data_IF_390749544914
#
_entry.id   IF_390749544914
#
_cell.length_a   1.000
_cell.length_b   1.000
_cell.length_c   1.000
_cell.angle_alpha   90.00
_cell.angle_beta   90.00
_cell.angle_gamma   90.00
#
_symmetry.space_group_name_H-M   'P 1'
#
loop_
_entity.id
_entity.type
_entity.pdbx_description
1 polymer ?
#
# COMPACT_ATOMS: atom_id res chain seq x y z
N UNK A 1 23.90 47.73 17.70
CA UNK A 1 24.43 47.29 16.67
C UNK A 1 23.44 45.72 16.28
N UNK A 2 22.22 45.38 15.59
CA UNK A 2 22.07 44.53 14.95
C UNK A 2 23.66 43.68 14.30
N UNK A 3 23.90 42.64 14.55
CA UNK A 3 25.27 42.27 13.99
C UNK A 3 24.83 41.56 12.25
N UNK A 4 25.71 41.27 11.49
CA UNK A 4 25.42 41.00 9.88
C UNK A 4 24.79 39.49 9.46
N UNK A 5 24.66 38.94 10.38
CA UNK A 5 24.16 37.52 10.39
C UNK A 5 23.10 37.32 11.08
N UNK A 6 22.68 37.95 12.00
CA UNK A 6 21.52 37.71 12.99
C UNK A 6 20.36 38.55 12.75
N UNK A 7 18.81 37.75 13.00
CA UNK A 7 17.75 38.83 12.59
C UNK A 7 17.44 39.92 13.87
N UNK A 8 16.86 40.86 13.64
CA UNK A 8 16.38 41.33 14.59
C UNK A 8 14.80 40.95 15.50
N UNK A 9 15.27 41.01 16.96
CA UNK A 9 13.53 40.38 17.29
C UNK A 9 12.26 40.82 16.38
N UNK A 10 12.10 41.70 15.51
CA UNK A 10 10.58 42.04 14.92
C UNK A 10 11.09 41.04 13.99
N UNK A 11 12.01 41.13 13.03
CA UNK A 11 12.21 40.06 11.88
C UNK A 11 12.00 38.79 12.30
N UNK A 12 12.51 38.17 13.02
CA UNK A 12 12.14 36.92 14.03
C UNK A 12 11.17 36.81 14.13
N UNK A 13 10.60 37.30 14.97
CA UNK A 13 8.90 37.32 15.49
C UNK A 13 7.81 37.38 13.99
N UNK A 14 7.90 37.82 13.06
CA UNK A 14 7.64 37.86 11.92
C UNK A 14 7.51 36.51 10.88
N UNK A 15 9.04 36.41 10.71
CA UNK A 15 8.89 34.95 10.43
C UNK A 15 8.56 33.88 11.24
N UNK A 16 8.47 34.10 12.75
CA UNK A 16 8.00 32.59 13.26
C UNK A 16 6.45 32.73 12.99
N UNK A 17 5.60 34.05 12.97
CA UNK A 17 4.35 33.79 12.79
C UNK A 17 3.77 33.30 11.15
N UNK A 18 4.89 33.71 9.86
CA UNK A 18 4.83 33.59 8.98
C UNK A 18 4.24 31.59 8.93
N UNK A 19 5.96 31.27 9.04
CA UNK A 19 6.16 29.96 8.78
C UNK A 19 5.44 29.24 10.50
N UNK A 20 4.21 29.69 10.82
CA UNK A 20 3.29 29.03 12.43
C UNK A 20 4.03 28.30 12.82
N UNK A 21 5.48 28.92 13.46
CA UNK A 21 6.01 28.93 14.89
C UNK A 21 5.69 29.82 16.59
N UNK A 22 5.47 28.89 17.40
CA UNK A 22 5.01 29.55 18.37
C UNK A 22 5.95 28.83 19.53
N UNK A 23 6.39 30.21 20.23
CA UNK A 23 7.14 30.21 21.38
C UNK A 23 6.15 30.30 22.27
N UNK A 24 6.82 28.95 23.25
CA UNK A 24 6.17 28.66 24.26
C UNK A 24 7.11 28.90 25.45
N UNK A 25 7.21 30.30 26.11
CA UNK A 25 7.47 30.69 27.22
C UNK A 25 7.88 30.37 28.43
N UNK A 26 6.73 29.31 28.86
CA UNK A 26 7.03 28.53 30.12
C UNK A 26 8.09 27.19 30.03
N UNK A 27 8.39 26.77 28.63
CA UNK A 27 9.09 25.88 28.40
C UNK A 27 10.48 26.10 27.69
N UNK A 28 10.86 27.77 27.64
CA UNK A 28 11.88 28.41 26.55
C UNK A 28 12.10 27.36 25.49
N UNK A 29 10.96 26.99 24.81
CA UNK A 29 11.40 26.36 23.32
C UNK A 29 9.91 26.19 22.46
N UNK A 30 10.53 26.39 21.00
CA UNK A 30 9.58 26.65 19.90
C UNK A 30 8.79 25.44 19.76
N UNK A 31 7.28 25.38 19.44
CA UNK A 31 6.43 24.99 19.27
C UNK A 31 6.37 24.98 17.35
N UNK A 32 6.17 23.95 16.50
CA UNK A 32 5.49 24.05 15.10
C UNK A 32 4.14 23.42 15.16
N UNK A 33 3.28 24.89 15.22
CA UNK A 33 1.52 24.52 15.32
C UNK A 33 1.33 24.24 14.21
N UNK A 34 2.15 23.95 12.81
CA UNK A 34 1.39 23.20 11.69
C UNK A 34 1.60 22.28 11.58
N UNK A 35 2.27 21.68 12.56
CA UNK A 35 2.33 20.27 12.31
C UNK A 35 1.68 19.19 13.55
N UNK A 36 1.08 18.36 13.38
CA UNK A 36 0.37 17.52 14.26
C UNK A 36 1.42 17.26 15.41
N UNK A 37 0.64 17.37 16.75
CA UNK A 37 1.36 16.62 17.68
C UNK A 37 2.54 17.91 18.06
N UNK A 38 2.39 19.77 17.50
CA UNK A 38 2.89 20.13 18.02
C UNK A 38 4.45 20.38 18.50
N UNK A 39 5.41 19.99 17.58
CA UNK A 39 6.65 18.89 17.93
C UNK A 39 7.26 20.44 18.08
N UNK A 40 7.96 19.94 19.63
CA UNK A 40 9.17 21.27 20.57
C UNK A 40 10.24 21.57 19.77
N UNK A 41 11.26 22.10 19.47
CA UNK A 41 12.10 22.62 19.18
C UNK A 41 13.17 23.52 20.14
N UNK A 42 14.53 23.25 20.97
CA UNK A 42 15.18 23.83 21.45
C UNK A 42 15.99 25.31 20.51
N UNK A 43 15.77 25.86 21.50
CA UNK A 43 16.32 27.54 20.52
C UNK A 43 18.21 27.26 20.68
N UNK A 44 18.77 27.33 19.40
CA UNK A 44 19.76 27.93 19.18
C UNK A 44 20.42 29.09 20.08
N UNK A 45 21.18 28.93 21.18
CA UNK A 45 22.17 29.72 22.14
C UNK A 45 23.40 29.96 21.66
N UNK A 46 23.78 31.44 21.42
CA UNK A 46 25.13 31.59 21.45
C UNK A 46 25.20 32.31 22.51
N UNK A 47 25.53 31.77 23.50
CA UNK A 47 26.41 32.50 24.97
C UNK A 47 24.69 32.70 26.06
N UNK A 48 24.95 33.08 26.47
CA UNK A 48 24.01 33.69 27.10
C UNK A 48 22.76 34.61 25.98
N UNK A 49 22.78 34.73 25.29
CA UNK A 49 21.63 35.33 23.69
C UNK A 49 21.53 34.11 22.76
N UNK A 50 19.87 34.61 22.72
CA UNK A 50 19.49 33.73 21.23
C UNK A 50 20.07 34.28 20.17
N UNK A 51 20.15 33.14 19.23
CA UNK A 51 20.60 33.28 17.98
C UNK A 51 19.79 33.22 17.14
N UNK A 52 18.67 34.19 16.65
CA UNK A 52 17.38 34.37 15.59
C UNK A 52 17.56 33.34 14.57
N UNK A 53 18.57 33.91 14.20
CA UNK A 53 18.57 33.16 12.37
C UNK A 53 18.96 32.17 12.58
N UNK A 54 19.80 31.50 13.13
CA UNK A 54 20.27 29.68 13.50
C UNK A 54 18.94 28.94 14.12
N UNK A 55 18.02 29.38 14.88
CA UNK A 55 16.96 29.13 15.66
C UNK A 55 15.86 28.84 14.35
N UNK A 56 16.05 29.76 13.84
CA UNK A 56 14.78 29.84 12.95
C UNK A 56 15.10 28.90 11.82
N UNK A 57 16.56 28.50 11.42
CA UNK A 57 17.00 27.80 10.68
C UNK A 57 16.71 25.85 11.10
N UNK A 58 17.14 25.91 12.21
CA UNK A 58 16.92 24.60 13.51
C UNK A 58 15.15 24.13 13.11
N UNK A 59 14.84 25.07 13.06
CA UNK A 59 12.90 24.89 13.38
C UNK A 59 12.42 24.24 11.70
N UNK A 60 12.66 25.06 10.60
CA UNK A 60 12.72 24.62 9.50
C UNK A 60 13.39 23.52 8.63
N UNK A 61 14.58 22.82 9.67
CA UNK A 61 15.10 21.78 9.31
C UNK A 61 14.36 20.90 9.90
N UNK A 62 14.38 21.19 11.12
CA UNK A 62 13.16 20.04 11.69
C UNK A 62 11.64 19.84 11.36
N UNK A 63 11.27 20.26 10.70
CA UNK A 63 9.54 20.28 9.68
C UNK A 63 10.73 19.18 8.95
N UNK A 64 11.03 20.09 7.77
CA UNK A 64 11.80 19.27 6.86
C UNK A 64 12.39 17.83 7.04
N UNK A 65 12.90 17.60 8.01
CA UNK A 65 13.11 15.97 8.24
C UNK A 65 12.13 15.17 8.49
N UNK A 66 10.83 16.10 9.57
CA UNK A 66 9.36 15.41 9.57
C UNK A 66 9.09 14.76 8.32
N UNK A 67 8.85 15.94 7.46
CA UNK A 67 8.30 15.78 6.20
C UNK A 67 9.08 14.61 5.17
N UNK A 68 10.42 14.96 5.14
CA UNK A 68 10.86 13.96 4.54
C UNK A 68 11.07 12.60 4.93
N UNK A 69 10.98 12.46 6.64
CA UNK A 69 10.59 10.85 7.54
C UNK A 69 8.78 10.12 7.04
N UNK A 70 7.94 11.00 6.76
CA UNK A 70 6.61 10.84 6.18
C UNK A 70 6.95 10.51 5.00
N UNK A 71 7.44 11.20 3.88
CA UNK A 71 7.14 10.58 2.55
C UNK A 71 7.88 8.99 2.64
N UNK A 72 9.34 9.41 3.05
CA UNK A 72 10.00 7.56 3.35
C UNK A 72 8.58 6.72 4.10
N UNK A 73 7.90 6.80 4.81
CA UNK A 73 6.81 5.98 5.24
C UNK A 73 6.25 5.29 4.23
N UNK A 74 5.43 6.32 3.76
CA UNK A 74 4.70 6.61 2.75
C UNK A 74 5.32 5.75 2.11
N UNK A 75 6.52 5.87 0.90
CA UNK A 75 7.18 5.21 0.04
C UNK A 75 6.93 3.76 0.52
N UNK A 76 8.20 3.38 1.81
CA UNK A 76 7.62 1.85 2.37
C UNK A 76 6.53 1.22 2.39
N UNK A 77 5.31 1.82 2.99
CA UNK A 77 3.86 1.39 2.63
C UNK A 77 3.80 0.73 1.90
N UNK A 78 4.09 1.22 0.46
CA UNK A 78 3.44 1.38 -1.06
C UNK A 78 4.19 0.27 -1.95
N UNK A 79 5.35 0.08 -1.05
CA UNK A 79 6.55 -0.97 -1.49
C UNK A 79 5.65 -2.81 -0.68
N UNK A 80 5.50 -2.14 0.46
CA UNK A 80 5.07 -3.51 1.26
C UNK A 80 4.03 -3.85 0.66
N UNK A 81 2.83 -2.49 -0.03
CA UNK A 81 1.49 -3.49 -0.74
C UNK A 81 1.83 -4.09 -2.04
N UNK A 82 2.60 -3.48 -2.26
CA UNK A 82 2.91 -4.24 -3.89
C UNK A 82 3.96 -5.76 -3.73
N UNK A 83 4.42 -5.78 -2.68
CA UNK A 83 5.30 -7.07 -2.47
C UNK A 83 3.99 -7.95 -1.92
N UNK A 84 3.17 -7.50 -1.14
CA UNK A 84 2.09 -8.22 -0.53
C UNK A 84 1.32 -8.82 -1.69
N UNK A 85 1.45 -7.97 -2.41
CA UNK A 85 -0.07 -8.14 -3.39
C UNK A 85 0.73 -9.25 -4.74
N UNK A 86 2.44 -9.29 -4.84
CA UNK A 86 3.04 -10.51 -5.47
C UNK A 86 3.21 -12.10 -4.60
N UNK A 87 3.14 -11.78 -3.53
CA UNK A 87 3.50 -12.64 -2.34
C UNK A 87 2.08 -13.17 -1.99
N UNK A 88 0.81 -12.66 -2.52
CA UNK A 88 -0.14 -13.04 -1.98
C UNK A 88 -0.75 -14.39 -2.54
N UNK A 89 -1.59 -15.58 -1.85
CA UNK A 89 -1.80 -16.49 -2.67
C UNK A 89 -2.66 -16.39 -3.51
N UNK A 90 -2.36 -16.45 -4.98
CA UNK A 90 -3.52 -16.74 -5.54
C UNK A 90 -4.14 -17.48 -4.78
N UNK A 91 -5.52 -16.72 -4.81
CA UNK A 91 -6.77 -18.03 -3.98
C UNK A 91 -6.78 -19.03 -4.76
N UNK A 92 -6.36 -20.45 -3.74
CA UNK A 92 -6.65 -21.49 -4.17
C UNK A 92 -7.95 -22.00 -4.74
N UNK A 93 -8.09 -22.39 -5.68
CA UNK A 93 -9.39 -22.57 -5.75
C UNK A 93 -9.82 -23.30 -5.17
N UNK A 94 -11.32 -23.21 -5.13
CA UNK A 94 -12.39 -23.41 -3.73
C UNK A 94 -11.95 -25.28 -4.01
N UNK A 95 -11.80 -26.20 -3.20
CA UNK A 95 -12.38 -27.62 -3.54
C UNK A 95 -13.20 -27.86 -4.11
N UNK A 96 -12.83 -28.58 -5.64
CA UNK A 96 -13.73 -28.96 -6.39
C UNK A 96 -14.91 -29.48 -6.22
N UNK A 97 -14.43 -30.29 -5.32
CA UNK A 97 -15.65 -31.89 -4.23
C UNK A 97 -16.61 -30.80 -3.55
N UNK A 98 -16.68 -29.47 -3.48
CA UNK A 98 -17.57 -28.43 -3.22
C UNK A 98 -18.40 -27.47 -3.94
N UNK A 99 -17.77 -27.40 -5.05
CA UNK A 99 -18.31 -26.82 -6.38
C UNK A 99 -19.99 -26.92 -6.49
N UNK A 100 -20.75 -26.48 -6.99
CA UNK A 100 -22.34 -26.79 -7.37
C UNK A 100 -22.27 -25.94 -8.47
N UNK A 101 -23.62 -26.23 -9.21
CA UNK A 101 -24.37 -25.46 -10.61
C UNK A 101 -23.60 -25.08 -11.30
N UNK A 102 -23.67 -23.68 -11.69
CA UNK A 102 -22.84 -22.65 -12.68
C UNK A 102 -21.07 -22.68 -12.45
N UNK A 103 -20.58 -22.63 -10.83
CA UNK A 103 -19.86 -22.73 -10.61
C UNK A 103 -19.10 -24.22 -10.54
N UNK A 104 -19.49 -25.47 -10.97
CA UNK A 104 -19.09 -26.34 -10.84
C UNK A 104 -18.64 -26.68 -12.17
N UNK A 105 -20.24 -26.05 -13.20
CA UNK A 105 -19.54 -26.23 -14.66
C UNK A 105 -18.16 -25.37 -15.43
N UNK A 106 -17.98 -23.91 -14.63
CA UNK A 106 -17.07 -23.57 -15.10
C UNK A 106 -15.64 -23.67 -15.04
N UNK A 107 -15.69 -24.03 -13.72
CA UNK A 107 -14.39 -24.89 -13.42
C UNK A 107 -13.98 -26.05 -14.29
N UNK A 108 -14.71 -27.24 -14.11
CA UNK A 108 -15.04 -28.05 -14.97
C UNK A 108 -14.90 -27.99 -16.62
N UNK A 109 -14.94 -26.95 -17.20
CA UNK A 109 -14.95 -26.37 -18.39
C UNK A 109 -13.16 -26.20 -18.61
N UNK A 110 -12.74 -25.61 -17.35
CA UNK A 110 -11.17 -25.02 -17.55
C UNK A 110 -10.37 -25.90 -17.24
N UNK A 111 -10.76 -27.05 -16.49
CA UNK A 111 -10.28 -28.44 -16.14
C UNK A 111 -10.39 -29.19 -17.45
N UNK A 112 -11.04 -29.25 -18.41
CA UNK A 112 -11.18 -29.81 -19.94
C UNK A 112 -10.38 -29.24 -20.65
N UNK A 113 -10.17 -28.29 -20.33
CA UNK A 113 -9.19 -27.21 -21.54
C UNK A 113 -7.64 -27.36 -21.03
N UNK A 114 -7.38 -27.48 -19.64
CA UNK A 114 -6.15 -28.35 -19.16
C UNK A 114 -5.29 -29.30 -19.73
N UNK A 115 -6.80 -29.98 -19.47
CA UNK A 115 -5.93 -31.66 -19.68
C UNK A 115 -5.87 -31.80 -20.92
N UNK A 116 -6.87 -31.50 -22.14
CA UNK A 116 -6.85 -31.74 -23.39
C UNK A 116 -5.89 -30.68 -23.92
N UNK A 117 -5.36 -29.45 -23.78
CA UNK A 117 -3.71 -29.22 -24.20
C UNK A 117 -2.42 -29.77 -23.32
N UNK A 118 -2.62 -30.73 -22.49
CA UNK A 118 -1.54 -31.64 -22.08
C UNK A 118 -1.78 -33.07 -22.34
N UNK A 119 -3.07 -33.29 -23.20
CA UNK A 119 -3.09 -34.82 -23.60
C UNK A 119 -3.87 -34.91 -24.37
N UNK A 120 -3.87 -36.38 -25.30
CA UNK A 120 -4.99 -36.36 -26.11
C UNK A 120 -6.68 -36.58 -25.77
N UNK A 121 -6.65 -36.16 -24.13
CA UNK A 121 -8.53 -35.76 -23.90
C UNK A 121 -8.22 -36.14 -22.51
N UNK A 122 -9.27 -35.57 -21.94
CA UNK A 122 -9.59 -35.37 -20.20
C UNK A 122 -10.36 -37.08 -19.76
N UNK A 123 -9.71 -37.85 -19.36
CA UNK A 123 -10.31 -39.15 -18.90
C UNK A 123 -10.81 -39.06 -17.64
N UNK A 124 -11.84 -40.00 -17.03
CA UNK A 124 -12.45 -40.11 -15.70
C UNK A 124 -11.48 -39.89 -14.26
N UNK A 125 -10.40 -40.63 -14.59
CA UNK A 125 -9.62 -40.51 -13.72
C UNK A 125 -8.75 -39.56 -13.34
N UNK A 126 -8.31 -38.94 -14.75
CA UNK A 126 -7.55 -37.65 -14.01
C UNK A 126 -8.35 -36.14 -13.43
N UNK A 127 -9.94 -36.36 -13.95
CA UNK A 127 -10.84 -35.61 -13.19
C UNK A 127 -10.54 -35.67 -11.50
N UNK A 128 -11.03 -37.26 -11.66
CA UNK A 128 -11.20 -37.80 -10.22
C UNK A 128 -9.25 -37.38 -9.84
N UNK A 129 -8.18 -37.79 -9.93
CA UNK A 129 -6.81 -36.99 -9.30
C UNK A 129 -7.21 -35.47 -8.88
N UNK A 130 -7.76 -34.47 -9.89
CA UNK A 130 -7.87 -33.29 -9.65
C UNK A 130 -8.57 -32.72 -8.00
N UNK A 131 -9.50 -34.03 -8.22
CA UNK A 131 -10.69 -33.76 -6.55
C UNK A 131 -12.26 -33.36 -7.16
N UNK A 132 -12.43 -33.92 -8.45
CA UNK A 132 -14.12 -33.85 -8.49
C UNK A 132 -14.50 -35.36 -7.93
N UNK A 133 -15.72 -35.11 -7.60
CA UNK A 133 -16.77 -36.16 -7.76
C UNK A 133 -17.16 -37.07 -8.39
N UNK A 134 -17.11 -38.63 -8.58
CA UNK A 134 -17.80 -38.80 -9.80
C UNK A 134 -19.41 -38.10 -10.21
N UNK A 135 -19.67 -38.31 -9.52
CA UNK A 135 -21.46 -37.52 -9.44
C UNK A 135 -21.51 -36.51 -10.04
N UNK A 136 -20.54 -35.44 -9.78
CA UNK A 136 -20.26 -33.64 -10.35
C UNK A 136 -19.83 -34.11 -11.66
N UNK A 137 -18.99 -34.69 -12.20
CA UNK A 137 -18.47 -34.76 -13.34
C UNK A 137 -19.62 -35.53 -14.31
N UNK A 138 -20.60 -36.21 -14.39
CA UNK A 138 -21.56 -37.12 -14.81
C UNK A 138 -22.87 -35.87 -15.00
N UNK A 139 -23.28 -35.25 -13.75
CA UNK A 139 -24.12 -34.42 -13.96
C UNK A 139 -23.65 -33.45 -14.97
N UNK A 140 -22.34 -33.10 -14.84
CA UNK A 140 -22.29 -31.25 -15.43
C UNK A 140 -21.15 -31.50 -16.52
N UNK A 141 -20.91 -32.55 -17.19
CA UNK A 141 -19.76 -33.01 -17.76
C UNK A 141 -20.31 -32.46 -19.18
N UNK A 142 -21.80 -32.39 -20.06
CA UNK A 142 -21.63 -32.33 -21.19
C UNK A 142 -22.44 -30.22 -21.45
N UNK A 143 -22.28 -29.78 -20.27
CA UNK A 143 -22.32 -28.35 -19.95
C UNK A 143 -21.06 -27.90 -20.10
N UNK A 144 -20.08 -28.60 -19.20
CA UNK A 144 -18.86 -27.87 -19.16
C UNK A 144 -18.13 -27.98 -20.45
N UNK A 145 -18.07 -29.43 -21.05
CA UNK A 145 -17.37 -29.16 -22.56
C UNK A 145 -18.29 -28.45 -23.64
N UNK A 146 -19.70 -27.71 -24.19
CA UNK A 146 -19.93 -26.83 -24.62
C UNK A 146 -19.28 -25.43 -24.09
N UNK A 147 -19.15 -25.10 -23.18
CA UNK A 147 -18.65 -23.96 -22.11
C UNK A 147 -17.24 -24.01 -22.72
N UNK A 148 -16.36 -25.11 -22.71
CA UNK A 148 -14.75 -25.53 -22.96
C UNK A 148 -14.58 -25.14 -24.04
N UNK A 149 -15.56 -25.91 -25.41
CA UNK A 149 -15.40 -25.89 -26.65
C UNK A 149 -15.89 -24.14 -27.34
N UNK A 150 -17.12 -23.59 -26.75
CA UNK A 150 -16.98 -22.02 -26.67
C UNK A 150 -16.22 -21.17 -26.54
N UNK A 151 -15.09 -21.47 -25.13
CA UNK A 151 -14.02 -20.28 -24.63
C UNK A 151 -12.72 -21.09 -25.87
N UNK A 152 -12.54 -22.08 -26.11
CA UNK A 152 -11.15 -22.18 -26.88
C UNK A 152 -11.45 -21.80 -28.48
N UNK A 153 -12.30 -21.78 -28.69
CA UNK A 153 -13.04 -21.27 -29.95
C UNK A 153 -13.42 -19.71 -30.23
N UNK A 154 -13.66 -18.95 -29.44
CA UNK A 154 -13.76 -18.02 -29.51
C UNK A 154 -15.47 -17.40 -29.41
N UNK A 155 -16.06 -18.02 -29.32
CA UNK A 155 -17.39 -18.19 -29.21
C UNK A 155 -18.25 -17.25 -28.08
N UNK A 156 -17.62 -16.10 -27.97
CA UNK A 156 -18.39 -14.97 -26.84
C UNK A 156 -19.74 -15.29 -27.06
N UNK A 157 -20.46 -15.53 -25.85
CA UNK A 157 -21.80 -15.32 -25.30
C UNK A 157 -21.47 -13.94 -24.58
#
# INVERSE_FOLDING_TARGET
MPRPNDLTAAAFDQQLKLHGFFHIRAEGRFADVRAKGCPRTEPVMRGKRLNRQATLDALLANRKARQDAAAAAEAAQIERERIAALIAPAALPAARAGLEGAAAIAQLADDFIVLTTRSDGAALPDLMRMGWRKSQIFEHTDAARSLAYSRQNGAAA
#
